data_IF_343264199911
#
_entry.id   IF_343264199911
#
_cell.length_a   1.000
_cell.length_b   1.000
_cell.length_c   1.000
_cell.angle_alpha   90.00
_cell.angle_beta   90.00
_cell.angle_gamma   90.00
#
_symmetry.space_group_name_H-M   'P 1'
#
loop_
_entity.id
_entity.type
_entity.pdbx_description
1 polymer ?
#
# COMPACT_ATOMS: atom_id res chain seq x y z
N UNK A 1 24.61 -7.86 3.78
CA UNK A 1 24.30 -8.65 4.53
C UNK A 1 22.93 -9.51 4.84
N UNK A 2 23.01 -10.58 5.45
CA UNK A 2 21.43 -11.19 5.58
C UNK A 2 20.80 -10.55 6.34
N UNK A 3 19.15 -10.45 6.10
CA UNK A 3 18.18 -10.10 7.06
C UNK A 3 18.36 -11.27 7.71
N UNK A 4 17.97 -10.79 9.22
CA UNK A 4 17.32 -11.61 10.13
C UNK A 4 16.09 -11.63 10.25
N UNK A 5 15.32 -12.82 10.50
CA UNK A 5 14.07 -12.35 11.17
C UNK A 5 13.33 -12.11 12.30
N UNK A 6 12.55 -10.92 12.19
CA UNK A 6 12.13 -10.17 13.67
C UNK A 6 11.46 -10.92 14.88
N UNK A 7 12.30 -10.65 15.88
CA UNK A 7 12.02 -11.36 16.81
C UNK A 7 10.22 -11.16 17.54
N UNK A 8 10.09 -11.73 17.82
CA UNK A 8 7.98 -11.82 18.45
C UNK A 8 7.42 -10.19 19.09
N UNK A 9 8.75 -9.82 19.56
CA UNK A 9 8.25 -8.12 20.18
C UNK A 9 7.88 -7.45 18.85
N UNK A 10 8.53 -7.43 17.86
CA UNK A 10 8.20 -7.01 16.36
C UNK A 10 7.25 -7.43 15.68
N UNK A 11 7.26 -8.68 15.68
CA UNK A 11 6.07 -9.24 14.67
C UNK A 11 5.11 -9.95 15.40
N UNK A 12 4.42 -9.48 16.47
CA UNK A 12 3.45 -10.72 17.28
C UNK A 12 2.96 -11.92 16.44
N UNK A 13 2.94 -13.03 17.15
CA UNK A 13 2.45 -14.59 16.88
C UNK A 13 0.84 -14.14 15.70
N UNK A 14 0.59 -15.21 15.16
CA UNK A 14 -0.33 -15.11 14.12
C UNK A 14 -0.28 -15.26 12.87
N UNK A 15 -1.11 -15.12 11.48
CA UNK A 15 -1.05 -15.43 10.39
C UNK A 15 0.50 -14.80 9.58
N UNK A 16 0.76 -13.55 10.08
CA UNK A 16 1.03 -12.07 9.66
C UNK A 16 2.71 -13.00 9.96
N UNK A 17 3.34 -12.91 10.99
CA UNK A 17 4.21 -13.92 11.50
C UNK A 17 4.32 -14.86 10.59
N UNK A 18 3.38 -16.53 10.73
CA UNK A 18 3.67 -17.39 10.20
C UNK A 18 4.26 -17.26 8.73
N UNK A 19 3.76 -16.10 7.83
CA UNK A 19 4.15 -16.08 6.72
C UNK A 19 5.42 -15.27 6.51
N UNK A 20 5.97 -14.68 7.35
CA UNK A 20 7.19 -14.17 7.52
C UNK A 20 8.20 -14.94 7.70
N UNK A 21 7.74 -16.17 8.77
CA UNK A 21 8.70 -17.33 9.01
C UNK A 21 8.94 -17.85 7.90
N UNK A 22 7.81 -17.81 7.15
CA UNK A 22 8.09 -19.13 6.06
C UNK A 22 8.52 -18.36 5.01
N UNK A 23 8.03 -17.27 4.69
CA UNK A 23 9.23 -16.51 3.75
C UNK A 23 10.81 -16.68 3.68
N UNK A 24 11.48 -16.41 5.51
CA UNK A 24 12.49 -16.48 5.96
C UNK A 24 13.45 -17.99 5.84
N UNK A 25 13.05 -18.84 6.00
CA UNK A 25 12.79 -20.39 5.41
C UNK A 25 13.08 -20.54 4.09
N UNK A 26 12.07 -19.69 2.74
CA UNK A 26 12.51 -20.16 1.44
C UNK A 26 13.69 -18.89 1.27
N UNK A 27 13.87 -17.77 1.87
CA UNK A 27 14.78 -16.90 1.74
C UNK A 27 16.34 -17.43 2.33
N UNK A 28 16.33 -18.31 3.46
CA UNK A 28 17.34 -19.06 3.57
C UNK A 28 18.18 -20.20 2.69
N UNK A 29 17.08 -20.83 1.87
CA UNK A 29 17.37 -21.86 0.95
C UNK A 29 17.58 -21.78 -0.59
N UNK A 30 17.61 -20.16 -0.51
CA UNK A 30 17.45 -18.97 -1.95
C UNK A 30 18.92 -18.83 -1.58
N UNK A 31 19.62 -19.24 -0.37
CA UNK A 31 21.16 -18.69 -0.46
C UNK A 31 21.25 -17.31 0.00
N UNK A 32 20.52 -16.26 0.65
CA UNK A 32 19.94 -15.11 1.26
C UNK A 32 20.20 -13.95 0.38
N UNK A 33 19.89 -14.16 -1.25
CA UNK A 33 20.44 -13.07 -2.09
C UNK A 33 20.22 -11.54 -1.38
N UNK A 34 21.11 -10.59 -1.90
CA UNK A 34 20.52 -9.00 -1.71
C UNK A 34 19.76 -9.02 -1.98
N UNK A 35 18.35 -8.13 -1.82
CA UNK A 35 17.33 -7.14 -1.79
C UNK A 35 17.29 -6.97 -3.18
N UNK A 36 18.70 -6.35 -4.00
CA UNK A 36 18.89 -5.67 -5.37
C UNK A 36 18.57 -6.98 -5.94
N UNK A 37 19.50 -8.02 -6.11
CA UNK A 37 19.14 -9.18 -7.10
C UNK A 37 17.76 -9.69 -6.78
N UNK A 38 16.92 -9.89 -5.89
CA UNK A 38 15.37 -10.35 -5.70
C UNK A 38 14.46 -9.23 -6.46
N UNK A 39 14.94 -8.33 -6.37
CA UNK A 39 14.09 -7.11 -7.03
C UNK A 39 14.51 -6.83 -8.26
N UNK A 40 15.40 -7.12 -9.18
CA UNK A 40 16.24 -7.04 -10.41
C UNK A 40 15.72 -8.45 -11.30
N UNK A 41 15.08 -9.65 -10.33
CA UNK A 41 14.32 -10.96 -11.23
C UNK A 41 12.90 -10.32 -11.04
N UNK A 42 12.31 -9.96 -9.88
CA UNK A 42 11.11 -9.63 -9.57
C UNK A 42 10.55 -8.80 -10.75
N UNK A 43 11.50 -7.68 -11.03
CA UNK A 43 10.96 -7.01 -12.21
C UNK A 43 9.61 -6.09 -11.71
N UNK A 44 8.79 -6.52 -10.80
CA UNK A 44 7.56 -5.41 -10.23
C UNK A 44 7.79 -4.55 -9.23
N UNK A 45 9.08 -5.27 -8.16
CA UNK A 45 9.20 -4.59 -6.76
C UNK A 45 10.40 -4.38 -6.19
N UNK A 46 10.44 -2.90 -5.68
CA UNK A 46 11.61 -2.38 -5.64
C UNK A 46 12.69 -3.38 -4.45
N UNK A 47 13.83 -2.67 -4.28
CA UNK A 47 14.57 -3.44 -3.61
C UNK A 47 14.36 -3.02 -1.92
N UNK A 48 13.96 -1.92 -1.67
CA UNK A 48 13.03 -0.98 -0.65
C UNK A 48 11.72 -2.07 -0.24
N UNK A 49 10.97 -2.57 -0.75
CA UNK A 49 9.89 -3.00 -0.32
C UNK A 49 10.49 -4.60 -0.21
N UNK A 50 11.29 -5.22 -0.94
CA UNK A 50 11.97 -6.56 -0.68
C UNK A 50 12.44 -6.34 0.78
N UNK A 51 12.89 -5.17 1.09
CA UNK A 51 13.05 -5.17 2.19
C UNK A 51 12.57 -5.20 3.21
N UNK A 52 11.46 -4.59 3.03
CA UNK A 52 10.39 -4.18 4.13
C UNK A 52 9.47 -5.26 4.82
N UNK A 53 9.39 -6.10 3.43
CA UNK A 53 8.61 -7.28 3.32
C UNK A 53 9.58 -8.45 4.25
N UNK A 54 10.58 -8.32 4.34
CA UNK A 54 11.49 -9.47 5.08
C UNK A 54 12.56 -9.11 6.20
N UNK A 55 12.40 -7.54 6.63
CA UNK A 55 11.74 -7.12 8.17
C UNK A 55 10.53 -7.18 8.88
N UNK A 56 9.25 -7.71 8.09
CA UNK A 56 8.13 -7.71 8.86
C UNK A 56 7.28 -6.45 8.72
N UNK A 57 8.36 -5.40 8.18
CA UNK A 57 7.53 -4.02 8.52
C UNK A 57 6.27 -3.82 7.47
N UNK A 58 6.05 -4.42 5.88
CA UNK A 58 4.63 -4.38 5.74
C UNK A 58 4.40 -5.91 5.17
N UNK A 59 3.29 -6.14 4.88
CA UNK A 59 2.43 -6.77 4.15
C UNK A 59 2.02 -5.92 2.39
N UNK A 60 2.98 -6.96 1.69
CA UNK A 60 2.20 -5.75 0.20
C UNK A 60 1.27 -6.43 -0.21
N UNK A 61 0.81 -6.21 -1.63
CA UNK A 61 0.04 -6.83 -2.42
C UNK A 61 0.46 -8.19 -2.92
N UNK A 62 -0.48 -9.16 -2.57
CA UNK A 62 -0.59 -10.61 -2.96
C UNK A 62 0.61 -10.88 -4.38
N UNK A 63 0.04 -9.91 -5.46
CA UNK A 63 1.20 -9.89 -6.67
C UNK A 63 2.55 -9.61 -7.06
N UNK A 64 2.83 -8.77 -5.90
CA UNK A 64 4.33 -8.55 -4.90
C UNK A 64 4.92 -9.23 -3.91
N UNK A 65 4.01 -10.03 -3.16
CA UNK A 65 4.26 -11.07 -2.55
C UNK A 65 4.51 -11.95 -3.39
N UNK A 66 3.95 -12.68 -4.27
CA UNK A 66 4.09 -13.59 -5.59
C UNK A 66 5.15 -13.44 -6.13
N UNK A 67 5.88 -12.15 -6.92
CA UNK A 67 6.87 -12.12 -7.28
C UNK A 67 8.10 -12.19 -6.25
N UNK A 68 8.07 -12.05 -5.38
CA UNK A 68 9.04 -12.58 -4.64
C UNK A 68 9.18 -13.66 -4.47
N UNK A 69 8.28 -14.84 -3.94
CA UNK A 69 8.27 -15.97 -3.35
C UNK A 69 8.81 -16.68 -4.92
N UNK A 70 8.48 -15.85 -5.56
CA UNK A 70 8.47 -17.00 -7.75
C UNK A 70 9.91 -16.87 -7.06
N UNK A 71 10.78 -15.52 -6.92
CA UNK A 71 12.38 -15.50 -7.56
C UNK A 71 12.73 -16.51 -7.11
N UNK A 72 12.24 -16.13 -5.35
CA UNK A 72 13.27 -16.97 -3.89
C UNK A 72 12.94 -18.47 -4.45
N UNK A 73 11.46 -19.23 -5.22
CA UNK A 73 11.59 -20.77 -5.52
C UNK A 73 12.66 -20.81 -6.41
N UNK A 74 12.74 -19.98 -7.38
CA UNK A 74 13.87 -19.79 -8.76
C UNK A 74 15.35 -20.20 -8.10
N UNK A 75 15.56 -19.47 -7.30
CA UNK A 75 17.50 -19.34 -6.69
C UNK A 75 17.25 -20.23 -5.75
N UNK A 76 16.29 -21.15 -5.07
CA UNK A 76 16.21 -21.96 -3.97
C UNK A 76 17.37 -23.58 -4.58
N UNK A 77 18.38 -23.93 -3.76
CA UNK A 77 19.34 -24.85 -4.48
C UNK A 77 18.65 -26.34 -4.28
N UNK A 78 17.53 -26.25 -3.42
CA UNK A 78 16.44 -27.37 -3.73
C UNK A 78 15.58 -27.12 -4.84
N UNK A 79 14.95 -27.87 -5.68
CA UNK A 79 13.81 -27.67 -6.02
C UNK A 79 12.49 -27.58 -4.74
N UNK A 80 12.20 -26.76 -5.44
CA UNK A 80 10.59 -25.93 -4.70
C UNK A 80 9.64 -25.86 -5.61
N UNK A 81 8.66 -26.79 -5.12
CA UNK A 81 7.73 -26.38 -6.11
C UNK A 81 6.80 -25.30 -6.56
N UNK A 82 6.89 -24.34 -6.98
CA UNK A 82 6.66 -22.99 -6.96
C UNK A 82 4.86 -22.70 -6.66
N UNK A 83 4.29 -23.73 -7.37
CA UNK A 83 2.73 -23.45 -7.27
C UNK A 83 2.25 -24.03 -5.81
N UNK A 84 2.96 -25.14 -5.11
CA UNK A 84 2.68 -25.69 -3.80
C UNK A 84 3.23 -24.27 -2.97
N UNK A 85 4.46 -23.65 -2.65
CA UNK A 85 4.75 -22.54 -2.08
C UNK A 85 4.23 -21.49 -1.93
N UNK A 86 3.47 -21.13 -3.41
CA UNK A 86 2.82 -20.21 -3.47
C UNK A 86 1.29 -20.66 -3.09
N UNK A 87 0.35 -21.32 -3.13
CA UNK A 87 -0.46 -21.73 -2.63
C UNK A 87 -0.70 -21.93 -0.78
N UNK A 88 0.19 -22.11 -0.30
CA UNK A 88 0.62 -22.17 1.11
C UNK A 88 0.93 -20.70 1.63
N UNK A 89 1.64 -20.08 0.81
CA UNK A 89 2.16 -18.46 0.73
C UNK A 89 0.27 -17.50 1.06
N UNK A 90 0.02 -18.35 0.10
CA UNK A 90 -1.71 -17.52 -0.45
C UNK A 90 -3.24 -17.94 0.94
N UNK A 91 -2.67 -18.90 1.23
CA UNK A 91 -3.44 -18.96 2.67
C UNK A 91 -3.17 -18.29 3.76
N UNK A 92 -1.40 -18.56 4.19
CA UNK A 92 -1.23 -17.71 5.08
C UNK A 92 -1.41 -15.50 4.97
N UNK A 93 -1.19 -15.41 3.64
CA UNK A 93 -1.39 -14.37 3.08
C UNK A 93 -2.94 -13.50 3.48
N UNK A 94 -3.99 -14.75 3.29
CA UNK A 94 -5.40 -14.93 3.86
C UNK A 94 -5.70 -14.54 4.93
N UNK A 95 -5.22 -15.28 5.82
CA UNK A 95 -5.13 -14.63 7.15
C UNK A 95 -4.69 -14.00 8.33
N UNK A 96 -3.37 -13.46 7.21
CA UNK A 96 -2.50 -12.15 8.03
C UNK A 96 -3.59 -10.88 7.84
N UNK A 97 -4.33 -10.97 6.90
CA UNK A 97 -5.33 -9.79 6.97
C UNK A 97 -6.30 -9.48 7.69
N UNK A 98 -6.78 -8.33 8.06
CA UNK A 98 -8.24 -8.02 8.11
C UNK A 98 -8.77 -8.32 6.66
N UNK A 99 -9.60 -9.17 6.35
CA UNK A 99 -10.31 -9.45 5.05
C UNK A 99 -10.18 -8.84 3.71
N UNK A 100 -9.65 -7.27 3.76
CA UNK A 100 -9.69 -6.25 3.34
C UNK A 100 -8.90 -5.85 2.05
N UNK A 101 -7.47 -6.55 2.38
CA UNK A 101 -6.19 -5.51 2.03
C UNK A 101 -5.97 -6.73 0.23
N UNK A 102 -6.29 -7.69 0.49
CA UNK A 102 -6.20 -8.43 -0.78
C UNK A 102 -6.86 -8.10 -1.88
N UNK A 103 -7.74 -7.08 -1.95
CA UNK A 103 -8.63 -6.41 -2.86
C UNK A 103 -7.27 -4.76 -3.41
N UNK A 104 -6.78 -4.96 -2.42
CA UNK A 104 -5.90 -3.53 -2.80
C UNK A 104 -6.89 -2.68 -1.84
N UNK A 105 -5.76 -1.46 -1.72
CA UNK A 105 -6.45 -0.42 -0.47
C UNK A 105 -6.84 1.06 -0.87
N UNK A 106 -7.44 1.80 -0.51
CA UNK A 106 -7.77 3.58 -1.12
C UNK A 106 -6.13 4.37 -0.24
N UNK A 107 -5.80 4.82 -1.16
CA UNK A 107 -4.73 5.72 -0.25
C UNK A 107 -5.81 7.09 -0.12
N UNK A 108 -5.49 8.00 0.90
CA UNK A 108 -6.20 9.07 0.76
C UNK A 108 -4.77 10.01 1.19
N UNK A 109 -4.57 10.84 0.41
CA UNK A 109 -3.97 12.13 0.48
C UNK A 109 -4.57 13.33 1.09
N UNK A 110 -4.52 14.33 1.55
CA UNK A 110 -4.84 15.04 2.76
C UNK A 110 -3.66 15.83 3.29
N UNK A 111 -4.34 17.42 3.60
CA UNK A 111 -3.51 18.08 4.48
C UNK A 111 -4.13 17.56 5.99
N UNK A 112 -2.73 17.57 6.93
CA UNK A 112 -3.28 17.56 8.48
C UNK A 112 -4.47 18.64 9.42
N UNK A 113 -4.60 19.44 8.34
CA UNK A 113 -5.64 20.79 8.75
C UNK A 113 -6.96 20.19 8.63
N UNK A 114 -7.21 19.06 7.16
CA UNK A 114 -8.32 18.30 7.04
C UNK A 114 -8.68 17.20 8.13
N UNK A 115 -8.10 17.14 8.71
CA UNK A 115 -7.99 15.99 9.31
C UNK A 115 -9.60 15.45 9.82
N UNK A 116 -10.24 16.67 10.52
CA UNK A 116 -11.98 16.59 10.73
C UNK A 116 -12.62 15.93 9.74
N UNK A 117 -12.26 16.78 8.52
CA UNK A 117 -13.07 16.34 7.38
C UNK A 117 -12.79 14.52 7.03
N UNK A 118 -11.29 14.02 7.19
CA UNK A 118 -10.91 12.62 6.89
C UNK A 118 -11.29 11.53 7.60
N UNK A 119 -11.32 11.80 8.55
CA UNK A 119 -11.46 10.82 9.83
C UNK A 119 -13.27 10.41 9.52
N UNK A 120 -13.87 10.82 9.33
CA UNK A 120 -15.69 11.04 8.24
C UNK A 120 -15.12 10.52 7.14
N UNK A 121 -14.43 10.90 6.74
CA UNK A 121 -14.66 10.26 4.86
C UNK A 121 -13.84 8.86 5.47
N UNK A 122 -12.73 8.61 6.03
CA UNK A 122 -12.81 7.14 6.15
C UNK A 122 -13.25 6.23 7.37
N UNK A 123 -14.23 6.76 8.12
CA UNK A 123 -15.27 6.23 8.52
C UNK A 123 -16.43 5.34 7.64
N UNK A 124 -16.85 6.40 6.68
CA UNK A 124 -17.81 6.17 5.67
C UNK A 124 -17.40 5.11 4.85
N UNK A 125 -16.11 5.03 4.41
CA UNK A 125 -15.35 4.01 3.47
C UNK A 125 -15.17 2.34 3.89
N UNK A 126 -15.08 2.89 5.72
CA UNK A 126 -14.80 1.43 6.34
C UNK A 126 -15.89 0.97 6.33
N UNK A 127 -17.67 1.64 7.13
CA UNK A 127 -18.34 1.22 6.45
C UNK A 127 -19.12 0.87 5.43
N UNK A 128 -18.56 0.88 4.24
CA UNK A 128 -18.38 0.93 2.78
C UNK A 128 -18.13 -0.91 2.33
N UNK A 129 -16.93 -1.37 3.31
CA UNK A 129 -16.43 -2.42 2.92
C UNK A 129 -14.71 -1.75 2.21
N UNK A 130 -14.41 -0.68 2.34
CA UNK A 130 -13.38 -0.34 1.69
C UNK A 130 -12.37 -0.18 2.22
N UNK A 131 -11.42 -0.91 1.76
CA UNK A 131 -9.76 -0.67 3.04
C UNK A 131 -9.13 0.69 2.65
N UNK A 132 -9.15 1.10 3.67
CA UNK A 132 -8.12 2.67 3.28
C UNK A 132 -7.08 2.78 4.22
N UNK A 133 -5.98 3.32 3.34
CA UNK A 133 -4.83 3.84 4.10
C UNK A 133 -4.92 5.35 4.40
N UNK A 134 -3.98 5.50 5.43
CA UNK A 134 -3.77 7.12 5.69
C UNK A 134 -2.57 6.65 6.58
N UNK A 135 -2.16 8.22 5.90
CA UNK A 135 -0.82 8.22 6.92
C UNK A 135 -1.23 9.20 8.28
N UNK A 136 -1.71 8.92 8.71
CA UNK A 136 -1.73 9.11 10.14
C UNK A 136 -0.52 9.32 11.03
N UNK A 137 0.94 9.30 11.09
CA UNK A 137 1.73 9.06 11.80
C UNK A 137 3.06 10.58 11.17
N UNK A 138 2.85 11.21 10.39
CA UNK A 138 3.25 12.16 9.83
C UNK A 138 4.32 12.72 10.40
N UNK A 139 4.55 12.83 12.06
CA UNK A 139 5.50 13.25 12.75
C UNK A 139 6.83 12.59 13.13
N UNK A 140 6.58 11.36 12.57
CA UNK A 140 7.99 10.38 12.86
C UNK A 140 9.06 10.78 11.23
N UNK A 141 9.77 12.25 11.09
CA UNK A 141 10.40 12.53 9.71
C UNK A 141 11.63 11.42 9.97
N UNK A 142 11.82 10.73 8.84
CA UNK A 142 13.32 9.84 9.01
C UNK A 142 13.27 9.24 6.98
N UNK A 143 14.09 9.02 6.34
CA UNK A 143 14.08 8.12 5.19
C UNK A 143 13.33 7.00 5.22
N UNK A 144 13.12 6.12 6.19
CA UNK A 144 12.04 4.54 6.55
C UNK A 144 10.62 5.06 6.50
N UNK A 145 10.26 6.41 6.91
CA UNK A 145 8.74 6.48 6.60
C UNK A 145 8.32 7.42 5.70
N UNK A 146 9.26 7.78 4.59
CA UNK A 146 9.00 8.14 3.13
C UNK A 146 8.92 7.14 2.46
N UNK A 147 9.81 5.85 2.32
CA UNK A 147 9.57 4.74 1.68
C UNK A 147 8.24 4.34 1.74
N UNK A 148 7.69 3.84 3.14
CA UNK A 148 6.46 3.28 3.63
C UNK A 148 5.08 3.99 2.82
N UNK A 149 5.03 5.31 2.78
CA UNK A 149 4.63 5.54 2.25
C UNK A 149 4.52 6.24 1.03
N UNK A 150 5.38 6.45 0.25
CA UNK A 150 5.52 5.59 -1.63
C UNK A 150 5.16 4.30 -2.17
N UNK A 151 5.58 3.31 -1.24
CA UNK A 151 4.68 2.22 -0.88
C UNK A 151 3.77 1.91 -1.30
N UNK A 152 2.98 2.33 -0.36
CA UNK A 152 1.22 2.34 -0.43
C UNK A 152 0.67 3.26 -1.33
N UNK A 153 1.65 4.40 -1.93
CA UNK A 153 1.20 5.17 -2.92
C UNK A 153 1.49 4.30 -4.13
N UNK A 154 2.45 3.68 -4.51
CA UNK A 154 2.64 2.62 -5.51
C UNK A 154 1.68 1.12 -5.41
N UNK A 155 1.39 0.82 -3.98
CA UNK A 155 0.29 -0.09 -3.63
C UNK A 155 -1.05 -0.12 -3.73
N UNK A 156 -1.64 1.22 -3.84
CA UNK A 156 -3.08 1.62 -3.79
C UNK A 156 -3.35 1.22 -5.28
N UNK A 157 -4.84 0.50 -4.85
CA UNK A 157 -5.83 0.57 -6.02
C UNK A 157 -6.36 1.80 -6.84
N UNK A 158 -6.44 2.79 -5.87
CA UNK A 158 -7.02 4.29 -6.17
C UNK A 158 -6.60 5.23 -5.08
N UNK A 159 -6.01 6.41 -5.56
CA UNK A 159 -6.37 7.34 -4.86
C UNK A 159 -6.77 8.72 -4.75
N UNK A 160 -7.40 9.08 -3.78
CA UNK A 160 -8.29 9.92 -2.47
C UNK A 160 -7.40 10.96 -2.66
N UNK A 161 -7.60 12.31 -3.32
CA UNK A 161 -7.09 13.44 -3.11
C UNK A 161 -7.91 14.28 -2.51
N UNK A 162 -7.98 14.73 -1.11
CA UNK A 162 -8.56 15.95 -0.77
C UNK A 162 -7.91 17.25 -0.73
N UNK A 163 -8.39 18.20 -1.53
CA UNK A 163 -7.96 19.44 -2.28
C UNK A 163 -8.71 20.30 -1.13
N UNK A 164 -7.59 21.64 -1.08
CA UNK A 164 -7.77 22.52 0.23
C UNK A 164 -6.55 23.22 -0.58
N UNK A 165 -6.49 24.75 0.26
CA UNK A 165 -5.76 25.50 0.15
C UNK A 165 -4.12 24.56 0.80
N UNK A 166 -4.39 24.11 1.92
CA UNK A 166 -3.92 24.10 2.79
C UNK A 166 -3.02 22.10 2.28
N UNK A 167 -3.53 22.01 1.72
CA UNK A 167 -3.02 20.36 1.06
C UNK A 167 -2.39 21.13 -0.17
N UNK A 168 -2.87 22.05 -0.96
CA UNK A 168 -2.31 22.20 -2.18
C UNK A 168 -0.83 22.99 -1.29
N UNK A 169 -0.34 23.78 -0.67
CA UNK A 169 0.70 24.18 -0.24
C UNK A 169 1.65 22.98 0.19
N UNK A 170 1.10 21.41 -0.02
CA UNK A 170 1.83 20.54 1.38
C UNK A 170 2.57 20.09 0.03
N UNK A 171 4.17 20.59 0.13
CA UNK A 171 4.90 19.04 -0.94
C UNK A 171 4.91 17.63 -0.42
N UNK A 172 4.26 17.25 0.41
CA UNK A 172 4.17 15.96 0.52
C UNK A 172 3.00 15.48 0.04
N UNK A 173 2.20 16.54 -0.10
CA UNK A 173 0.57 16.04 -1.05
C UNK A 173 0.92 16.04 -2.55
N UNK A 174 1.77 17.18 -2.72
CA UNK A 174 2.51 17.59 -4.05
C UNK A 174 3.20 16.19 -4.90
N UNK A 175 4.11 15.76 -4.44
CA UNK A 175 4.76 14.40 -4.05
C UNK A 175 3.99 13.34 -4.77
N UNK A 176 3.39 12.75 -3.46
CA UNK A 176 2.52 11.39 -3.42
C UNK A 176 1.35 11.72 -4.52
N UNK A 177 0.52 12.35 -5.29
CA UNK A 177 -0.35 12.69 -6.48
C UNK A 177 0.89 12.60 -7.77
N UNK A 178 2.39 13.39 -7.47
CA UNK A 178 3.08 13.06 -8.87
C UNK A 178 3.37 12.08 -8.68
N UNK A 179 3.78 11.37 -7.70
CA UNK A 179 3.98 9.61 -7.94
C UNK A 179 2.81 8.85 -8.51
N UNK A 180 1.70 9.08 -7.78
CA UNK A 180 0.39 8.35 -8.48
C UNK A 180 -0.04 8.19 -9.81
N UNK A 181 0.05 9.47 -9.83
CA UNK A 181 0.08 10.16 -11.80
C UNK A 181 1.12 8.98 -12.68
N UNK A 182 2.32 9.24 -12.16
CA UNK A 182 3.07 8.55 -13.04
C UNK A 182 3.19 7.44 -12.44
N UNK A 183 2.40 6.45 -11.54
CA UNK A 183 1.93 5.12 -11.48
C UNK A 183 0.40 4.38 -12.25
N UNK A 184 0.33 5.48 -12.94
CA UNK A 184 -1.32 5.60 -13.30
C UNK A 184 -2.10 5.14 -12.79
N UNK A 185 -1.81 5.62 -10.92
CA UNK A 185 -3.47 5.71 -9.78
C UNK A 185 -4.70 6.07 -10.75
N UNK A 186 -5.88 6.00 -10.76
CA UNK A 186 -7.12 6.18 -10.93
C UNK A 186 -6.90 7.64 -9.90
N UNK A 187 -7.73 8.42 -9.49
CA UNK A 187 -7.71 9.44 -9.14
C UNK A 187 -8.57 9.85 -9.08
N UNK A 188 -9.22 10.20 -7.26
CA UNK A 188 -10.43 10.72 -7.08
C UNK A 188 -10.42 11.70 -6.27
N UNK A 189 -10.40 13.23 -7.11
CA UNK A 189 -10.45 14.41 -6.53
C UNK A 189 -11.57 14.82 -5.38
N UNK A 190 -11.23 15.04 -4.13
CA UNK A 190 -12.30 15.95 -3.18
C UNK A 190 -12.31 17.51 -3.40
N UNK A 191 -12.94 18.36 -3.96
CA UNK A 191 -13.03 19.68 -3.37
C UNK A 191 -13.69 19.84 -2.16
N UNK A 192 -12.54 19.99 -1.09
CA UNK A 192 -12.46 20.36 0.42
C UNK A 192 -13.60 21.91 0.74
N UNK A 193 -12.31 22.82 0.03
CA UNK A 193 -12.20 24.13 0.45
C UNK A 193 -11.34 24.33 -0.67
N UNK A 194 -11.19 26.02 -1.26
CA UNK A 194 -10.40 26.70 -2.18
C UNK A 194 -10.71 26.56 -3.48
N UNK A 195 -9.99 26.36 -4.48
CA UNK A 195 -10.45 26.38 -5.80
C UNK A 195 -10.42 24.75 -6.56
N UNK A 196 -10.36 24.61 -7.47
CA UNK A 196 -10.18 23.11 -8.53
C UNK A 196 -8.73 23.17 -8.85
N UNK A 197 -7.19 22.28 -8.38
CA UNK A 197 -6.18 22.25 -8.40
C UNK A 197 -6.03 22.20 -10.21
N UNK A 198 -5.03 23.39 -10.77
CA UNK A 198 -5.01 22.65 -12.25
C UNK A 198 -4.12 21.58 -12.55
N UNK A 199 -3.55 21.21 -11.65
CA UNK A 199 -2.96 19.31 -11.41
C UNK A 199 -4.25 18.48 -11.72
N UNK A 200 -5.36 18.35 -11.38
CA UNK A 200 -6.38 17.93 -11.29
C UNK A 200 -7.19 17.97 -12.57
N UNK A 201 -7.68 19.53 -12.93
CA UNK A 201 -8.56 19.95 -13.98
C UNK A 201 -9.22 19.13 -14.84
N UNK A 202 -8.38 18.37 -15.42
CA UNK A 202 -9.02 17.60 -16.00
C UNK A 202 -9.70 16.16 -15.33
N UNK A 203 -9.70 15.97 -14.54
CA UNK A 203 -10.37 14.83 -13.75
C UNK A 203 -11.38 15.45 -12.67
N UNK A 204 -12.33 14.46 -13.26
CA UNK A 204 -14.01 14.69 -12.42
C UNK A 204 -13.85 14.35 -10.74
N UNK A 205 -14.08 15.67 -10.12
CA UNK A 205 -14.05 15.92 -8.67
C UNK A 205 -15.62 15.83 -7.92
N UNK A 206 -15.64 15.32 -6.76
CA UNK A 206 -16.58 15.53 -5.63
C UNK A 206 -16.13 16.64 -5.12
N UNK A 207 -17.54 17.50 -5.35
CA UNK A 207 -17.74 19.02 -4.78
C UNK A 207 -18.07 18.73 -3.26
N UNK A 208 -16.98 18.50 -2.38
CA UNK A 208 -17.37 18.19 -0.99
C UNK A 208 -17.96 19.18 -0.11
N UNK A 209 -18.05 20.83 -0.95
CA UNK A 209 -18.17 21.96 -0.07
C UNK A 209 -19.41 22.06 0.59
N UNK A 210 -19.78 22.87 1.34
CA UNK A 210 -18.85 23.13 2.61
C UNK A 210 -18.17 22.53 3.26
N UNK A 211 -18.82 20.82 3.24
CA UNK A 211 -18.45 19.99 4.74
C UNK A 211 -18.68 18.65 4.23
N UNK A 212 -19.81 18.53 3.11
CA UNK A 212 -20.51 17.11 2.25
C UNK A 212 -19.41 16.07 2.17
N UNK A 213 -19.78 14.64 3.06
CA UNK A 213 -19.39 13.48 2.48
C UNK A 213 -19.54 12.92 0.76
N UNK A 214 -19.02 12.27 0.38
CA UNK A 214 -19.04 11.19 -1.08
C UNK A 214 -20.44 11.13 -1.24
N UNK A 215 -21.02 10.97 -2.17
CA UNK A 215 -22.22 10.52 -2.00
C UNK A 215 -22.17 8.65 -2.71
N UNK A 216 -22.99 8.05 -3.27
CA UNK A 216 -22.84 6.83 -3.42
C UNK A 216 -22.53 6.35 -5.21
N UNK A 217 -22.33 7.18 -5.96
CA UNK A 217 -21.90 7.39 -7.02
C UNK A 217 -20.29 7.15 -7.09
N UNK A 218 -19.75 8.18 -5.58
CA UNK A 218 -18.38 8.36 -5.48
C UNK A 218 -18.30 6.78 -5.17
N UNK A 219 -18.94 6.09 -3.89
CA UNK A 219 -18.29 4.77 -3.50
C UNK A 219 -18.57 3.53 -4.45
N UNK A 220 -19.31 3.79 -5.61
CA UNK A 220 -19.81 2.76 -6.45
C UNK A 220 -19.06 2.95 -7.62
N UNK A 221 -18.02 3.95 -7.69
CA UNK A 221 -16.87 3.91 -8.64
C UNK A 221 -15.95 3.60 -7.99
N UNK A 222 -15.51 3.58 -6.54
CA UNK A 222 -14.61 2.97 -5.97
C UNK A 222 -14.12 1.42 -5.58
N UNK A 223 -15.69 1.13 -5.50
CA UNK A 223 -15.68 -0.24 -5.10
C UNK A 223 -15.67 -1.01 -6.76
N UNK A 224 -15.88 -0.61 -7.84
CA UNK A 224 -15.44 -0.84 -9.07
C UNK A 224 -14.01 -0.98 -9.20
N UNK A 225 -13.48 -0.24 -8.81
CA UNK A 225 -11.87 0.12 -9.08
C UNK A 225 -11.37 -1.02 -8.37
N UNK A 226 -11.73 -1.32 -6.89
CA UNK A 226 -10.87 -2.79 -5.96
C UNK A 226 -11.44 -3.59 -6.63
N UNK A 227 -12.38 -3.65 -7.53
CA UNK A 227 -13.04 -5.24 -7.86
C UNK A 227 -12.35 -5.69 -9.18
N UNK A 228 -11.88 -4.40 -9.91
CA UNK A 228 -11.11 -4.66 -11.52
C UNK A 228 -9.62 -5.00 -11.02
#
# INVERSE_FOLDING_TARGET
MPIALPGPDKVPDGPHRELLVRLHDLYRVAGMPATRIISRQAGSVSHETVSAVLHGRTLPAWAKLEAIVTVLCRMSAAPRDADSELAAFRELYRGSEPLALDRGHVFVSYSRRDVGYVDRLVDLLAKGGLPVWLDRHRLEVGDRWEHVVRDRVDDCTAMIVVMSPAAEASANVGNELHRARDRGKPLLPILLSGENWFALSTVNYFDARPDRLPDQRFLDRLRQLIRA
#
